data_IF_143343710852
#
_entry.id   IF_143343710852
#
_cell.length_a   1.000
_cell.length_b   1.000
_cell.length_c   1.000
_cell.angle_alpha   90.00
_cell.angle_beta   90.00
_cell.angle_gamma   90.00
#
_symmetry.space_group_name_H-M   'P 1'
#
loop_
_entity.id
_entity.type
_entity.pdbx_description
1 polymer ?
#
# COMPACT_ATOMS: atom_id res chain seq x y z
N UNK A 1 -10.57 19.28 17.09
CA UNK A 1 -10.41 17.98 17.86
C UNK A 1 -9.68 17.90 18.59
N UNK A 2 -9.36 17.55 19.84
CA UNK A 2 -7.95 17.30 20.41
C UNK A 2 -7.72 15.82 19.73
N UNK A 3 -6.33 15.34 19.71
CA UNK A 3 -6.37 14.41 18.32
C UNK A 3 -6.44 12.93 19.98
N UNK A 4 -7.05 12.28 18.99
CA UNK A 4 -7.26 10.88 20.12
C UNK A 4 -6.43 9.84 19.67
N UNK A 5 -5.96 9.53 21.27
CA UNK A 5 -4.85 8.44 21.56
C UNK A 5 -4.87 7.44 20.72
N UNK A 6 -6.63 6.88 20.95
CA UNK A 6 -6.90 5.92 20.60
C UNK A 6 -6.69 5.75 18.84
N UNK A 7 -6.88 6.47 18.14
CA UNK A 7 -7.07 7.16 16.31
C UNK A 7 -5.51 7.69 16.24
N UNK A 8 -4.29 7.68 17.08
CA UNK A 8 -3.04 7.80 16.76
C UNK A 8 -2.55 6.13 16.58
N UNK A 9 -2.86 5.69 17.79
CA UNK A 9 -2.79 3.98 17.50
C UNK A 9 -3.63 3.04 16.55
N UNK A 10 -4.60 3.67 16.18
CA UNK A 10 -5.15 3.19 14.77
C UNK A 10 -4.25 3.34 13.80
N UNK A 11 -4.03 4.34 13.25
CA UNK A 11 -3.22 5.03 12.56
C UNK A 11 -1.90 4.62 12.51
N UNK A 12 -0.99 4.65 13.55
CA UNK A 12 0.49 3.74 13.25
C UNK A 12 -0.02 2.41 13.13
N UNK A 13 -0.59 1.36 13.29
CA UNK A 13 -1.24 -0.02 13.31
C UNK A 13 -1.74 0.11 11.35
N UNK A 14 -2.34 0.85 10.80
CA UNK A 14 -2.69 1.04 9.54
C UNK A 14 -1.70 1.47 8.96
N UNK A 15 -0.27 2.06 9.36
CA UNK A 15 1.15 2.42 8.50
C UNK A 15 1.41 1.05 8.37
N UNK A 16 1.74 0.16 9.75
CA UNK A 16 2.03 -0.66 9.90
C UNK A 16 1.89 -2.00 8.86
N UNK A 17 0.47 -1.62 9.23
CA UNK A 17 -0.25 -2.84 7.63
C UNK A 17 0.11 -2.59 6.53
N UNK A 18 -0.43 -1.31 6.29
CA UNK A 18 -0.08 -0.71 4.94
C UNK A 18 1.45 -1.31 4.28
N UNK A 19 2.87 -0.89 5.26
CA UNK A 19 3.94 -1.04 4.57
C UNK A 19 4.12 -2.56 4.33
N UNK A 20 3.37 -3.88 5.25
CA UNK A 20 3.65 -5.15 5.36
C UNK A 20 3.02 -5.37 3.64
N UNK A 21 1.67 -4.45 3.77
CA UNK A 21 1.11 -5.01 2.55
C UNK A 21 1.74 -4.85 0.65
N UNK A 22 1.72 -3.22 1.07
CA UNK A 22 2.86 -2.39 0.23
C UNK A 22 4.03 -3.80 -0.18
N UNK A 23 5.21 -4.24 0.29
CA UNK A 23 6.21 -5.20 0.63
C UNK A 23 5.62 -6.60 -0.19
N UNK A 24 4.30 -6.99 -0.10
CA UNK A 24 4.02 -8.22 -0.30
C UNK A 24 3.68 -8.06 -1.79
N UNK A 25 2.88 -7.00 -2.42
CA UNK A 25 2.24 -6.65 -3.66
C UNK A 25 3.73 -6.02 -4.55
N UNK A 26 4.64 -5.42 -4.02
CA UNK A 26 5.60 -5.13 -5.03
C UNK A 26 6.64 -6.60 -5.41
N UNK A 27 6.37 -7.30 -3.88
CA UNK A 27 7.01 -8.47 -4.76
C UNK A 27 6.38 -9.48 -5.77
N UNK A 28 5.19 -9.69 -5.38
CA UNK A 28 4.76 -10.48 -6.66
C UNK A 28 4.66 -9.26 -7.63
N UNK A 29 4.44 -8.11 -7.69
CA UNK A 29 4.10 -7.34 -9.19
C UNK A 29 5.54 -7.79 -10.01
N UNK A 30 6.82 -7.61 -9.20
CA UNK A 30 8.25 -7.70 -9.78
C UNK A 30 8.33 -9.13 -10.22
N UNK A 31 7.78 -10.14 -9.34
CA UNK A 31 7.96 -11.37 -10.24
C UNK A 31 6.70 -12.04 -11.44
N UNK A 32 5.30 -11.15 -11.60
CA UNK A 32 4.87 -11.10 -12.68
C UNK A 32 5.49 -10.43 -13.30
N UNK A 33 5.92 -9.28 -13.38
CA UNK A 33 6.63 -8.03 -14.38
C UNK A 33 7.71 -9.06 -14.83
N UNK A 34 8.79 -9.67 -14.41
CA UNK A 34 10.12 -10.48 -14.82
C UNK A 34 9.55 -11.10 -15.72
N UNK A 35 7.93 -12.24 -15.45
CA UNK A 35 8.23 -13.66 -16.22
C UNK A 35 6.73 -12.37 -17.38
N UNK A 36 6.44 -11.83 -17.46
CA UNK A 36 5.87 -10.90 -18.70
C UNK A 36 6.79 -10.33 -20.00
N UNK A 37 8.09 -10.22 -18.97
CA UNK A 37 9.19 -9.28 -19.62
C UNK A 37 10.01 -10.43 -20.98
N UNK A 38 9.96 -12.31 -19.93
CA UNK A 38 10.11 -13.15 -20.32
C UNK A 38 9.06 -13.31 -21.81
N UNK A 39 8.13 -13.37 -21.61
CA UNK A 39 7.01 -13.86 -22.47
C UNK A 39 6.98 -12.56 -23.75
N UNK A 40 6.86 -11.25 -23.59
CA UNK A 40 6.09 -10.35 -24.45
C UNK A 40 7.06 -9.36 -24.98
N UNK A 41 8.35 -9.46 -24.17
CA UNK A 41 9.27 -8.11 -24.34
C UNK A 41 9.31 -7.15 -23.68
N UNK A 42 10.21 -5.94 -23.78
CA UNK A 42 10.18 -4.87 -22.60
C UNK A 42 9.27 -3.93 -23.25
N UNK A 43 8.51 -3.89 -24.42
CA UNK A 43 7.34 -3.14 -24.61
C UNK A 43 6.44 -3.14 -24.26
N UNK A 44 6.05 -4.08 -23.32
CA UNK A 44 4.90 -3.91 -22.64
C UNK A 44 4.42 -3.02 -21.71
N UNK A 45 3.29 -2.15 -21.80
CA UNK A 45 2.91 -1.24 -20.51
C UNK A 45 3.01 -1.52 -19.83
N UNK A 46 3.18 -2.56 -19.05
CA UNK A 46 2.62 -3.22 -17.82
C UNK A 46 4.35 -3.27 -17.23
N UNK A 47 5.48 -3.45 -17.90
CA UNK A 47 6.77 -3.52 -17.84
C UNK A 47 7.08 -1.73 -18.11
N UNK A 48 6.97 -1.33 -18.78
CA UNK A 48 7.60 0.02 -18.73
C UNK A 48 7.16 0.77 -17.60
N UNK A 49 5.58 0.67 -17.30
CA UNK A 49 5.13 1.48 -16.23
C UNK A 49 5.03 0.77 -14.94
N UNK A 50 6.50 0.10 -14.60
CA UNK A 50 6.17 -0.60 -13.24
C UNK A 50 6.72 0.27 -11.91
N UNK A 51 7.51 1.25 -12.29
CA UNK A 51 7.47 2.14 -11.47
C UNK A 51 6.38 3.08 -10.73
N UNK A 52 5.83 3.90 -11.51
CA UNK A 52 4.15 4.37 -11.23
C UNK A 52 3.31 3.33 -10.54
N UNK A 53 3.11 2.11 -11.32
CA UNK A 53 2.40 1.51 -10.72
C UNK A 53 2.54 1.34 -8.89
N UNK A 54 4.11 0.73 -8.92
CA UNK A 54 4.84 0.68 -7.58
C UNK A 54 4.37 1.73 -7.15
N UNK A 55 4.24 3.34 -7.57
CA UNK A 55 4.43 4.20 -6.33
C UNK A 55 2.53 4.79 -6.23
N UNK A 56 1.67 4.27 -6.99
CA UNK A 56 0.67 4.33 -6.90
C UNK A 56 0.05 3.19 -5.80
N UNK A 57 0.45 1.87 -5.83
CA UNK A 57 0.20 0.85 -4.84
C UNK A 57 0.67 1.80 -3.19
N UNK A 58 2.06 2.28 -3.49
CA UNK A 58 2.42 2.63 -2.01
C UNK A 58 1.79 3.86 -1.43
N UNK A 59 1.43 4.70 -2.38
CA UNK A 59 0.37 6.08 -1.92
C UNK A 59 -1.04 5.62 -1.08
N UNK A 60 -1.59 4.46 -2.11
CA UNK A 60 -2.70 4.44 -1.60
C UNK A 60 -2.82 4.04 -0.52
N UNK A 61 -1.62 2.70 -0.42
CA UNK A 61 -1.73 1.75 1.11
C UNK A 61 -0.62 2.50 1.88
N UNK A 62 -0.04 3.45 1.53
CA UNK A 62 0.42 4.19 3.03
C UNK A 62 -0.37 5.45 3.34
N UNK A 63 -1.21 6.18 2.83
CA UNK A 63 -2.76 7.06 3.02
C UNK A 63 -3.75 5.89 3.04
N UNK A 64 -4.46 5.16 3.10
CA UNK A 64 -5.65 4.41 3.17
C UNK A 64 -5.49 3.77 4.32
N UNK A 65 -4.52 2.73 4.69
CA UNK A 65 -4.67 2.02 6.03
C UNK A 65 -4.34 2.76 7.53
N UNK A 66 -3.43 3.76 7.45
CA UNK A 66 -3.26 4.58 8.43
C UNK A 66 -5.09 4.96 9.03
N UNK A 67 -5.80 5.81 7.63
CA UNK A 67 -6.96 6.68 7.67
C UNK A 67 -7.80 5.88 8.25
N UNK A 68 -8.05 4.56 7.66
CA UNK A 68 -9.25 3.59 8.05
C UNK A 68 -8.97 3.15 9.32
N UNK A 69 -7.20 2.87 10.19
CA UNK A 69 -6.91 2.49 11.07
C UNK A 69 -7.24 3.79 12.22
N UNK A 70 -6.82 4.90 11.69
CA UNK A 70 -7.40 6.33 12.87
C UNK A 70 -8.92 5.49 13.22
N UNK A 71 -9.69 6.23 12.04
CA UNK A 71 -11.44 6.00 12.28
C UNK A 71 -11.73 5.00 12.78
N UNK A 72 -11.26 3.91 12.56
CA UNK A 72 -11.42 2.15 13.36
C UNK A 72 -11.42 2.50 14.80
N UNK A 73 -10.33 2.74 15.28
CA UNK A 73 -10.00 3.31 16.68
C UNK A 73 -10.40 4.39 17.19
N UNK A 74 -10.51 5.46 16.64
CA UNK A 74 -11.79 6.43 17.26
C UNK A 74 -13.23 5.56 17.20
N UNK A 75 -13.52 5.10 16.43
CA UNK A 75 -15.29 4.84 16.37
C UNK A 75 -15.39 3.13 17.46
N UNK A 76 -14.08 3.01 17.57
CA UNK A 76 -14.19 1.56 18.77
C UNK A 76 -13.91 2.00 19.85
N UNK A 77 -13.51 3.43 20.56
CA UNK A 77 -13.42 4.07 21.73
C UNK A 77 -14.15 5.11 21.81
N UNK A 78 -15.30 5.78 21.18
CA UNK A 78 -16.41 6.45 21.41
C UNK A 78 -16.68 6.91 22.83
#
# INVERSE_FOLDING_TARGET
MPVSLAGVIGAAIGLYIGWLDYKIVAGVLNGRLDRRKQRKGAEDFLVRNREGIRILVLITTIIGFPVIGYIAAVSMTG
#
